data_IF_623333636130
#
_entry.id   IF_623333636130
#
_cell.length_a   1.000
_cell.length_b   1.000
_cell.length_c   1.000
_cell.angle_alpha   90.00
_cell.angle_beta   90.00
_cell.angle_gamma   90.00
#
_symmetry.space_group_name_H-M   'P 1'
#
loop_
_entity.id
_entity.type
_entity.pdbx_description
1 polymer ?
#
# COMPACT_ATOMS: atom_id res chain seq x y z
N UNK A 1 -9.44 -26.10 5.07
CA UNK A 1 -10.15 -25.72 4.44
C UNK A 1 -9.53 -24.38 3.87
N UNK A 2 -10.14 -23.63 2.77
CA UNK A 2 -9.60 -22.56 2.09
C UNK A 2 -9.73 -21.56 2.85
N UNK A 3 -9.21 -20.43 2.72
CA UNK A 3 -9.50 -19.07 3.88
C UNK A 3 -10.42 -18.35 2.99
N UNK A 4 -11.36 -17.07 3.11
CA UNK A 4 -12.14 -16.39 2.32
C UNK A 4 -11.33 -15.75 1.83
N UNK A 5 -10.43 -15.03 2.49
CA UNK A 5 -9.35 -14.18 2.16
C UNK A 5 -7.70 -13.99 2.93
N UNK A 6 -7.12 -13.13 2.29
CA UNK A 6 -5.33 -13.45 3.11
C UNK A 6 -5.13 -11.88 3.54
N UNK A 7 -4.97 -11.57 4.47
CA UNK A 7 -4.61 -10.73 4.81
C UNK A 7 -3.34 -10.63 5.04
N UNK A 8 -2.33 -9.76 3.90
CA UNK A 8 -0.91 -9.75 3.99
C UNK A 8 -0.47 -8.14 4.87
N UNK A 9 0.53 -8.25 5.23
CA UNK A 9 1.04 -7.28 6.11
C UNK A 9 2.69 -7.43 6.00
N UNK A 10 3.07 -5.98 5.18
CA UNK A 10 4.45 -6.17 4.72
C UNK A 10 4.99 -4.91 5.21
N UNK A 11 6.49 -4.42 4.33
CA UNK A 11 6.35 -3.17 4.65
C UNK A 11 7.49 -2.63 5.08
N UNK A 12 8.49 -1.45 4.95
CA UNK A 12 9.84 -1.71 5.16
C UNK A 12 10.39 -1.56 6.98
N UNK A 13 11.38 -2.22 6.81
CA UNK A 13 12.02 -2.53 8.11
C UNK A 13 12.12 -0.86 8.53
N UNK A 14 12.20 -0.32 10.00
CA UNK A 14 12.17 0.38 10.72
C UNK A 14 13.63 1.31 10.43
N UNK A 15 13.48 2.46 10.72
CA UNK A 15 14.70 3.36 9.84
C UNK A 15 14.83 4.77 10.50
N UNK A 16 15.60 5.11 11.10
CA UNK A 16 15.70 6.59 11.11
C UNK A 16 16.76 7.40 10.48
N UNK A 17 17.12 8.32 10.28
CA UNK A 17 17.75 9.74 9.63
C UNK A 17 18.65 8.82 8.08
N UNK A 18 19.64 8.93 8.15
CA UNK A 18 20.58 8.42 6.71
C UNK A 18 20.65 7.04 6.66
N UNK A 19 20.08 6.13 8.04
CA UNK A 19 19.77 4.67 7.68
C UNK A 19 18.57 4.77 7.53
N UNK A 20 17.73 5.27 6.47
CA UNK A 20 16.75 5.31 5.90
C UNK A 20 17.03 5.69 3.96
N UNK A 21 18.01 6.20 3.84
CA UNK A 21 18.93 6.61 2.81
C UNK A 21 18.76 4.88 1.74
N UNK A 22 18.57 5.09 0.25
CA UNK A 22 18.22 4.08 -0.24
C UNK A 22 18.56 4.61 -1.45
N UNK A 23 19.12 3.44 -2.45
CA UNK A 23 19.30 3.94 -3.47
C UNK A 23 18.39 3.37 -4.38
N UNK A 24 17.69 2.72 -3.91
CA UNK A 24 15.93 3.00 -5.27
C UNK A 24 14.96 2.45 -4.51
N UNK A 25 13.31 3.49 -4.90
CA UNK A 25 12.67 2.87 -4.64
C UNK A 25 11.43 1.72 -4.80
N UNK A 26 12.24 1.00 -5.88
CA UNK A 26 11.88 -0.43 -6.33
C UNK A 26 11.61 -1.75 -5.05
N UNK A 27 10.18 -1.32 -4.42
CA UNK A 27 9.97 -2.11 -3.24
C UNK A 27 9.84 -3.78 -3.73
N UNK A 28 9.45 -4.22 -5.07
CA UNK A 28 9.55 -5.33 -5.37
C UNK A 28 10.99 -6.33 -5.50
N UNK A 29 11.45 -5.50 -6.33
CA UNK A 29 12.88 -5.69 -6.48
C UNK A 29 13.63 -5.89 -4.88
N UNK A 30 13.37 -5.22 -3.85
CA UNK A 30 14.09 -5.41 -2.65
C UNK A 30 13.49 -6.52 -1.78
N UNK A 31 12.35 -7.49 -1.85
CA UNK A 31 11.30 -8.14 -1.40
C UNK A 31 10.86 -9.09 -2.45
N UNK A 32 12.16 -9.75 -2.80
CA UNK A 32 11.44 -11.01 -3.94
C UNK A 32 11.22 -12.11 -3.66
N UNK A 33 11.46 -12.61 -2.27
CA UNK A 33 11.04 -13.79 -1.22
C UNK A 33 9.44 -13.64 -1.18
N UNK A 34 8.86 -12.32 -1.01
CA UNK A 34 7.30 -11.78 -0.67
C UNK A 34 6.64 -11.59 -1.85
N UNK A 35 7.23 -11.21 -2.81
CA UNK A 35 6.51 -11.28 -4.24
C UNK A 35 6.33 -12.80 -4.62
N UNK A 36 7.41 -13.48 -4.37
CA UNK A 36 6.89 -15.04 -4.94
C UNK A 36 5.98 -15.53 -4.35
N UNK A 37 6.09 -15.31 -2.43
CA UNK A 37 4.90 -15.73 -1.52
C UNK A 37 3.72 -15.40 -2.04
N UNK A 38 3.76 -13.62 -2.43
CA UNK A 38 2.15 -12.72 -3.24
C UNK A 38 1.85 -14.07 -4.75
N UNK A 39 2.81 -14.34 -5.32
CA UNK A 39 2.60 -14.88 -6.66
C UNK A 39 1.81 -16.30 -6.27
N UNK A 40 2.35 -17.10 -5.47
CA UNK A 40 2.13 -18.86 -5.17
C UNK A 40 0.75 -18.44 -4.62
N UNK A 41 0.54 -17.58 -3.73
CA UNK A 41 -1.26 -17.29 -3.08
C UNK A 41 -2.30 -16.95 -4.26
N UNK A 42 -1.82 -16.06 -5.06
CA UNK A 42 -2.89 -15.41 -6.33
C UNK A 42 -3.05 -16.52 -6.81
N UNK A 43 -2.76 -17.65 -6.92
CA UNK A 43 -2.99 -18.75 -7.98
C UNK A 43 -3.88 -19.34 -7.26
N UNK A 44 -3.98 -19.58 -6.14
CA UNK A 44 -4.72 -19.93 -5.50
C UNK A 44 -6.93 -19.64 -5.16
N UNK A 45 -6.97 -18.57 -6.03
CA UNK A 45 -8.17 -17.81 -6.15
C UNK A 45 -8.78 -17.23 -4.81
N UNK A 46 -8.02 -16.69 -4.17
CA UNK A 46 -8.19 -16.26 -2.93
C UNK A 46 -7.55 -15.03 -2.76
N UNK A 47 -8.81 -13.80 -2.36
CA UNK A 47 -8.74 -12.39 -2.35
C UNK A 47 -7.45 -11.96 -1.34
N UNK A 48 -6.52 -11.20 -1.83
CA UNK A 48 -5.28 -11.17 -1.25
C UNK A 48 -5.40 -9.28 -0.76
N UNK A 49 -5.68 -8.94 0.54
CA UNK A 49 -6.03 -7.39 1.51
C UNK A 49 -4.30 -7.26 1.71
N UNK A 50 -3.96 -6.34 0.91
CA UNK A 50 -2.50 -6.09 1.63
C UNK A 50 -2.49 -4.69 2.48
N UNK A 51 -1.62 -4.67 3.73
CA UNK A 51 -1.45 -3.76 4.27
C UNK A 51 -0.14 -3.22 4.36
N UNK A 52 0.34 -2.19 3.75
CA UNK A 52 1.48 -1.71 3.64
C UNK A 52 2.18 -0.93 4.54
N UNK A 53 3.08 -0.90 5.02
CA UNK A 53 3.83 -0.33 6.33
C UNK A 53 4.97 0.39 5.48
N UNK A 54 5.12 1.85 5.19
CA UNK A 54 5.91 2.43 4.66
C UNK A 54 6.15 4.21 5.13
N UNK A 55 7.41 4.18 5.40
CA UNK A 55 7.35 6.17 5.55
C UNK A 55 7.44 7.01 4.22
N UNK A 56 7.34 6.76 3.14
CA UNK A 56 7.83 6.63 1.69
C UNK A 56 6.74 6.29 0.84
N UNK A 57 6.76 6.70 -0.54
CA UNK A 57 5.48 6.11 -1.77
C UNK A 57 7.06 5.02 -2.33
N UNK A 58 7.05 4.16 -2.34
CA UNK A 58 7.69 3.17 -3.07
C UNK A 58 6.75 2.75 -4.13
N UNK A 59 7.87 2.52 -5.21
CA UNK A 59 7.18 1.71 -6.52
C UNK A 59 6.51 0.18 -5.97
N UNK A 60 5.24 -0.25 -6.30
CA UNK A 60 4.60 -1.32 -5.88
C UNK A 60 3.66 -2.00 -6.65
N UNK A 61 4.14 -1.82 -8.13
CA UNK A 61 3.30 -2.19 -9.44
C UNK A 61 2.59 -3.88 -9.24
N UNK A 62 4.01 -4.43 -8.74
CA UNK A 62 3.80 -5.88 -8.50
C UNK A 62 2.80 -6.45 -7.17
N UNK A 63 2.93 -5.26 -5.81
CA UNK A 63 1.58 -5.68 -5.14
C UNK A 63 0.43 -5.29 -5.76
N UNK A 64 0.55 -4.08 -6.01
CA UNK A 64 -0.51 -3.81 -6.41
C UNK A 64 -1.17 -4.75 -7.28
N UNK A 65 -0.78 -5.33 -8.30
CA UNK A 65 -1.36 -6.51 -9.69
C UNK A 65 -1.68 -7.37 -9.06
N UNK A 66 -1.07 -8.12 -7.64
CA UNK A 66 -1.41 -9.23 -7.28
C UNK A 66 -2.26 -9.11 -5.81
N UNK A 67 -2.65 -7.93 -5.55
CA UNK A 67 -3.92 -7.69 -4.63
C UNK A 67 -5.17 -7.44 -5.05
N UNK A 68 -5.76 -7.78 -4.30
CA UNK A 68 -7.19 -7.73 -4.57
C UNK A 68 -7.74 -6.48 -4.10
N UNK A 69 -6.86 -6.36 -2.93
CA UNK A 69 -7.11 -4.50 -2.17
C UNK A 69 -5.63 -4.31 -1.18
N UNK A 70 -5.22 -2.87 -1.85
CA UNK A 70 -3.86 -2.49 -1.43
C UNK A 70 -4.27 -1.47 -0.66
N UNK A 71 -3.87 -1.23 1.01
CA UNK A 71 -3.60 -0.26 2.39
C UNK A 71 -2.49 0.32 2.20
N UNK A 72 -2.35 1.41 1.98
CA UNK A 72 -1.37 2.20 2.63
C UNK A 72 -1.18 2.64 3.80
N UNK A 73 -0.81 1.63 5.22
CA UNK A 73 -1.02 1.91 6.50
C UNK A 73 -0.12 2.95 7.08
N UNK A 74 0.78 3.15 6.40
CA UNK A 74 1.82 4.52 6.35
C UNK A 74 2.97 3.68 7.89
N UNK A 75 3.12 4.53 8.98
CA UNK A 75 3.92 3.98 9.88
C UNK A 75 2.54 4.17 11.16
N UNK A 76 1.82 3.36 11.48
CA UNK A 76 1.01 3.59 12.73
C UNK A 76 1.36 3.42 14.24
N UNK A 77 2.66 2.92 14.28
CA UNK A 77 3.16 2.95 15.28
C UNK A 77 1.83 1.83 16.79
N UNK A 78 2.05 2.29 17.62
CA UNK A 78 0.75 1.95 18.95
C UNK A 78 -0.23 1.97 18.66
N UNK A 79 -0.73 3.10 17.37
CA UNK A 79 -2.49 3.12 17.14
C UNK A 79 -2.84 2.13 16.24
N UNK A 80 -2.35 0.52 16.17
CA UNK A 80 -3.14 0.13 15.26
C UNK A 80 -4.06 -0.74 15.17
N UNK A 81 -4.86 -0.40 16.39
CA UNK A 81 -6.08 -1.01 16.61
C UNK A 81 -7.10 -0.19 15.52
N UNK A 82 -6.85 0.95 15.33
CA UNK A 82 -7.38 1.87 14.39
C UNK A 82 -7.60 1.40 12.50
N UNK A 83 -6.68 0.54 12.42
CA UNK A 83 -6.51 0.04 11.25
C UNK A 83 -7.68 -1.04 10.97
N UNK A 84 -8.17 -2.12 12.13
CA UNK A 84 -8.97 -2.56 12.19
C UNK A 84 -10.36 -1.84 12.29
N UNK A 85 -10.53 -0.61 12.88
CA UNK A 85 -11.79 -0.08 12.79
C UNK A 85 -12.34 0.76 11.08
N UNK A 86 -11.36 0.52 9.98
CA UNK A 86 -11.50 0.77 8.89
C UNK A 86 -11.55 -0.22 7.71
N UNK A 87 -10.71 -1.61 7.85
CA UNK A 87 -10.72 -2.41 7.13
C UNK A 87 -11.66 -3.63 7.76
N UNK A 88 -12.34 -3.64 8.60
CA UNK A 88 -13.51 -4.42 9.00
C UNK A 88 -15.14 -3.41 9.44
N UNK A 89 -15.64 -4.32 8.52
CA UNK A 89 -17.16 -3.77 9.19
C UNK A 89 -17.71 -3.96 10.56
N UNK A 90 -18.96 -3.45 10.98
CA UNK A 90 -19.74 -3.43 12.20
C UNK A 90 -20.71 -5.26 12.30
N UNK A 91 -20.75 -5.71 13.07
CA UNK A 91 -22.04 -6.85 13.35
C UNK A 91 -22.89 -6.48 12.36
N UNK A 92 -23.57 -5.72 12.07
CA UNK A 92 -24.84 -5.43 11.42
C UNK A 92 -24.47 -5.24 9.78
N UNK A 93 -22.72 -4.95 9.42
CA UNK A 93 -22.12 -4.89 8.07
C UNK A 93 -22.12 -3.65 7.70
N UNK A 94 -22.56 -2.67 8.43
CA UNK A 94 -22.39 -1.36 7.86
C UNK A 94 -21.04 -1.06 7.90
N UNK A 95 -20.38 -0.12 6.97
CA UNK A 95 -18.89 0.45 7.75
C UNK A 95 -18.90 1.18 8.70
N UNK A 96 -17.84 0.42 9.79
CA UNK A 96 -17.40 0.72 11.17
C UNK A 96 -16.52 2.50 10.81
N UNK A 97 -15.40 2.83 10.24
CA UNK A 97 -15.26 3.81 9.79
C UNK A 97 -15.00 3.94 8.16
N UNK A 98 -14.97 5.56 7.60
CA UNK A 98 -14.58 5.18 6.20
C UNK A 98 -13.46 5.75 5.98
N UNK A 99 -12.15 5.20 4.93
CA UNK A 99 -11.27 5.78 4.57
C UNK A 99 -11.36 7.41 4.18
N UNK A 100 -10.55 8.34 5.43
CA UNK A 100 -10.62 9.71 4.79
C UNK A 100 -9.24 9.96 3.98
N UNK A 101 -8.52 9.55 3.93
CA UNK A 101 -7.09 9.36 3.56
C UNK A 101 -6.55 10.22 2.39
N UNK A 102 -6.17 11.48 1.45
CA UNK A 102 -5.64 11.71 1.12
C UNK A 102 -3.95 12.15 0.76
N UNK A 103 -3.31 11.54 -0.66
CA UNK A 103 -1.92 11.81 -0.52
C UNK A 103 -2.18 13.08 -0.64
N UNK A 104 -0.63 13.59 -0.04
CA UNK A 104 -0.09 14.74 0.24
C UNK A 104 0.93 14.94 -0.99
N UNK A 105 1.55 13.92 -1.83
CA UNK A 105 2.02 14.02 -2.76
C UNK A 105 1.67 13.18 -4.31
N UNK A 106 2.10 13.26 -5.09
CA UNK A 106 2.18 12.54 -6.05
C UNK A 106 2.75 10.79 -5.81
N UNK A 107 1.91 9.77 -5.90
CA UNK A 107 2.68 8.54 -6.03
C UNK A 107 3.63 8.54 -7.28
N UNK A 108 4.87 7.64 -7.16
CA UNK A 108 5.58 7.75 -8.23
C UNK A 108 5.13 6.24 -9.32
N UNK A 109 5.28 6.22 -10.28
CA UNK A 109 4.94 4.91 -11.17
C UNK A 109 6.27 4.45 -11.67
N UNK A 110 7.21 4.82 -11.69
CA UNK A 110 8.33 4.87 -11.96
C UNK A 110 9.62 5.46 -11.16
N UNK A 111 11.18 4.57 -11.68
CA UNK A 111 12.14 5.18 -10.97
C UNK A 111 12.51 6.58 -11.01
N UNK A 112 12.32 6.39 -13.11
CA UNK A 112 12.84 7.16 -13.95
C UNK A 112 12.22 9.11 -13.39
N UNK A 113 10.80 8.78 -12.84
CA UNK A 113 9.51 9.85 -12.35
C UNK A 113 10.05 10.74 -11.07
N UNK A 114 11.15 10.54 -10.72
CA UNK A 114 11.50 11.63 -9.20
C UNK A 114 13.15 12.13 -9.69
N UNK A 115 12.97 13.53 -9.58
CA UNK A 115 11.43 13.54 -8.66
C UNK A 115 10.14 13.95 -9.45
N UNK A 116 8.59 13.70 -8.72
CA UNK A 116 7.87 14.04 -9.76
C UNK A 116 6.38 14.72 -9.02
N UNK A 117 6.03 16.05 -9.13
CA UNK A 117 6.00 16.95 -8.81
C UNK A 117 4.16 17.65 -9.83
N UNK A 118 3.39 17.65 -8.85
CA UNK A 118 2.28 18.15 -9.64
C UNK A 118 2.60 19.86 -10.47
N UNK A 119 2.23 19.52 -11.54
CA UNK A 119 2.44 20.71 -12.79
C UNK A 119 3.47 20.52 -13.22
N UNK A 120 4.77 19.31 -13.28
CA UNK A 120 5.73 19.26 -14.16
C UNK A 120 5.31 18.42 -15.45
N UNK A 121 5.84 19.08 -16.93
CA UNK A 121 5.75 18.34 -17.85
C UNK A 121 5.78 17.37 -18.07
N UNK A 122 6.30 16.37 -17.69
CA UNK A 122 5.59 14.98 -17.74
C UNK A 122 5.26 14.26 -16.98
N UNK A 123 4.28 14.86 -15.80
CA UNK A 123 3.28 14.65 -14.82
C UNK A 123 2.58 13.17 -15.06
N UNK A 124 3.62 11.92 -14.78
CA UNK A 124 2.88 10.48 -15.05
C UNK A 124 2.73 9.85 -13.77
N UNK A 125 1.66 10.55 -12.79
CA UNK A 125 1.82 9.47 -11.17
C UNK A 125 1.27 8.47 -11.21
N UNK A 126 1.21 7.22 -10.18
CA UNK A 126 0.81 5.92 -9.82
C UNK A 126 -0.53 6.44 -9.62
N UNK A 127 -0.96 7.14 -8.28
CA UNK A 127 -1.74 8.23 -7.79
C UNK A 127 -1.07 9.66 -8.06
N UNK A 128 -2.31 10.26 -8.19
CA UNK A 128 -2.41 11.69 -7.96
C UNK A 128 -2.24 12.64 -6.73
N UNK A 129 -1.68 13.54 -6.16
CA UNK A 129 -2.11 14.36 -5.61
C UNK A 129 -3.25 14.55 -4.84
N UNK A 130 -3.51 14.29 -4.04
CA UNK A 130 -4.92 14.06 -3.26
C UNK A 130 -5.89 12.87 -3.54
N UNK A 131 -5.07 12.33 -3.82
CA UNK A 131 -6.04 10.30 -4.22
C UNK A 131 -6.04 10.07 -2.96
N UNK A 132 -6.88 9.05 -3.02
CA UNK A 132 -7.45 8.86 -1.84
C UNK A 132 -9.30 7.96 -2.09
N UNK A 133 -9.38 6.60 -1.92
CA UNK A 133 -10.69 5.89 -2.35
C UNK A 133 -11.31 5.81 -0.80
N UNK A 134 -13.17 5.53 -0.88
CA UNK A 134 -13.93 5.53 0.17
C UNK A 134 -14.44 4.66 -0.13
N UNK A 135 -15.46 3.79 0.97
CA UNK A 135 -15.99 3.18 0.83
C UNK A 135 -17.62 3.51 0.52
N UNK A 136 -17.91 4.77 0.29
CA UNK A 136 -18.68 5.74 0.32
C UNK A 136 -18.71 6.78 -0.66
N UNK A 137 -18.86 6.14 -2.07
CA UNK A 137 -19.00 6.93 -3.31
C UNK A 137 -19.73 6.65 -3.49
#
# INVERSE_FOLDING_TARGET
NKPDYIIMVYGETPYAEGFGDIDSLDFSAMNVDMIETMTNLSKEDIPIISLFLSGRPLIVDDELSLSSSFVSIWLPGTAIEGINDVIFSKIDNTVNHDFRGKLSFSWPSKLSNNPLNKGDNEYSPLFNYGYGLRYSN
#
